data_IF_570079224188
#
_entry.id   IF_570079224188
#
_cell.length_a   1.000
_cell.length_b   1.000
_cell.length_c   1.000
_cell.angle_alpha   90.00
_cell.angle_beta   90.00
_cell.angle_gamma   90.00
#
_symmetry.space_group_name_H-M   'P 1'
#
loop_
_entity.id
_entity.type
_entity.pdbx_description
1 polymer ?
#
# COMPACT_ATOMS: atom_id res chain seq x y z
N UNK A 1 -24.05 8.95 36.30
CA UNK A 1 -23.65 8.25 35.53
C UNK A 1 -22.52 9.57 34.44
N UNK A 2 -21.50 9.43 34.33
CA UNK A 2 -21.05 10.59 33.05
C UNK A 2 -21.23 10.22 31.85
N UNK A 3 -22.15 10.80 31.52
CA UNK A 3 -22.24 11.04 29.96
C UNK A 3 -20.64 11.63 29.58
N UNK A 4 -20.03 10.78 29.01
CA UNK A 4 -18.51 10.77 28.15
C UNK A 4 -19.30 11.01 26.85
N UNK A 5 -19.17 11.77 26.35
CA UNK A 5 -19.69 12.84 25.38
C UNK A 5 -18.99 11.54 24.01
N UNK A 6 -20.43 11.08 23.74
CA UNK A 6 -20.25 9.72 22.18
C UNK A 6 -19.67 10.73 21.39
N UNK A 7 -18.62 10.55 20.89
CA UNK A 7 -18.16 11.01 19.52
C UNK A 7 -18.30 9.82 18.40
N UNK A 8 -19.47 10.09 18.04
CA UNK A 8 -19.97 9.05 16.91
C UNK A 8 -20.00 9.44 15.61
N UNK A 9 -19.62 9.69 14.73
CA UNK A 9 -19.64 10.22 13.23
C UNK A 9 -20.78 9.15 12.24
N UNK A 10 -21.69 9.68 11.66
CA UNK A 10 -22.44 8.65 10.46
C UNK A 10 -21.95 9.29 9.38
N UNK A 11 -21.56 8.43 8.46
CA UNK A 11 -20.73 8.13 7.27
C UNK A 11 -21.66 7.96 6.14
N UNK A 12 -22.31 8.80 5.49
CA UNK A 12 -23.12 8.34 4.52
C UNK A 12 -22.85 8.62 2.81
N UNK A 13 -21.58 9.01 2.85
CA UNK A 13 -20.80 10.06 1.44
C UNK A 13 -21.37 8.73 0.71
N UNK A 14 -21.52 9.19 -0.77
CA UNK A 14 -21.82 8.38 -1.99
C UNK A 14 -20.60 8.22 -2.41
N UNK A 15 -19.94 7.20 -2.51
CA UNK A 15 -18.86 6.36 -3.51
C UNK A 15 -18.50 7.63 -4.84
N UNK A 16 -19.94 7.31 -5.32
CA UNK A 16 -19.39 8.33 -6.63
C UNK A 16 -19.56 9.69 -6.49
N UNK A 17 -19.19 10.25 -7.04
CA UNK A 17 -18.83 12.19 -7.19
C UNK A 17 -20.11 12.54 -7.88
N UNK A 18 -19.59 11.95 -9.58
CA UNK A 18 -20.54 12.03 -10.00
C UNK A 18 -21.13 10.62 -10.98
N UNK A 19 -22.02 10.89 -11.55
CA UNK A 19 -22.25 9.74 -12.89
C UNK A 19 -22.06 10.12 -14.35
N UNK A 20 -21.49 9.52 -14.91
CA UNK A 20 -21.40 10.10 -16.41
C UNK A 20 -22.95 8.74 -16.98
N UNK A 21 -23.16 7.90 -17.04
CA UNK A 21 -23.55 7.26 -17.59
C UNK A 21 -24.59 6.31 -15.99
N UNK A 22 -25.40 5.57 -16.68
CA UNK A 22 -26.27 5.00 -15.50
C UNK A 22 -25.51 3.62 -14.77
N UNK A 23 -24.65 3.51 -15.56
CA UNK A 23 -23.44 2.20 -15.12
C UNK A 23 -22.52 2.56 -14.65
N UNK A 24 -21.66 4.20 -15.08
CA UNK A 24 -20.10 4.51 -15.17
C UNK A 24 -20.35 5.94 -14.17
N UNK A 25 -19.59 6.04 -13.34
CA UNK A 25 -19.46 7.21 -12.33
C UNK A 25 -18.05 7.58 -12.30
N UNK A 26 -17.72 8.44 -11.98
CA UNK A 26 -16.13 8.78 -10.92
C UNK A 26 -16.61 8.49 -10.08
N UNK A 27 -15.57 8.01 -9.25
CA UNK A 27 -15.66 7.66 -7.79
C UNK A 27 -14.40 8.28 -6.76
N UNK A 28 -14.55 8.81 -5.73
CA UNK A 28 -13.58 9.30 -4.75
C UNK A 28 -12.49 8.20 -4.99
N UNK A 29 -12.72 7.28 -4.98
CA UNK A 29 -11.36 6.29 -5.21
C UNK A 29 -10.81 6.22 -6.01
N UNK A 30 -11.33 6.27 -7.23
CA UNK A 30 -10.44 6.57 -8.47
C UNK A 30 -10.10 8.09 -8.70
N UNK A 31 -10.66 8.73 -8.28
CA UNK A 31 -9.55 9.87 -8.33
C UNK A 31 -8.53 10.03 -7.26
N UNK A 32 -8.68 9.38 -6.15
CA UNK A 32 -7.68 9.27 -5.15
C UNK A 32 -6.49 8.51 -5.63
N UNK A 33 -6.95 7.89 -6.20
CA UNK A 33 -5.92 6.20 -6.91
C UNK A 33 -4.93 7.43 -8.23
N UNK A 34 -5.70 8.32 -8.89
CA UNK A 34 -5.40 8.56 -9.78
C UNK A 34 -4.28 9.81 -9.85
N UNK A 35 -4.73 10.47 -8.26
CA UNK A 35 -3.95 11.33 -7.27
C UNK A 35 -2.94 10.58 -6.84
N UNK A 36 -2.70 9.42 -6.57
CA UNK A 36 -1.62 8.81 -5.75
C UNK A 36 -0.89 8.62 -7.53
N UNK A 37 -0.86 7.87 -7.97
CA UNK A 37 -0.07 8.08 -9.41
C UNK A 37 0.33 8.86 -9.75
N UNK A 38 -0.28 10.50 -9.56
CA UNK A 38 0.29 12.08 -10.08
C UNK A 38 1.27 12.51 -9.16
N UNK A 39 1.07 12.19 -7.83
CA UNK A 39 1.76 12.52 -6.66
C UNK A 39 2.89 11.94 -7.18
N UNK A 40 3.13 10.68 -6.94
CA UNK A 40 4.03 9.75 -7.07
C UNK A 40 4.89 9.59 -8.02
N UNK A 41 4.19 9.88 -9.28
CA UNK A 41 5.56 10.42 -10.55
C UNK A 41 6.16 11.64 -10.17
N UNK A 42 5.60 12.51 -10.09
CA UNK A 42 6.12 13.92 -9.56
C UNK A 42 7.28 13.86 -8.11
N UNK A 43 7.03 12.98 -7.78
CA UNK A 43 7.87 12.70 -6.30
C UNK A 43 9.33 12.07 -7.07
N UNK A 44 8.76 10.47 -7.81
CA UNK A 44 9.67 10.01 -8.54
C UNK A 44 10.98 10.98 -9.39
N UNK A 45 9.91 11.98 -10.46
CA UNK A 45 10.84 12.85 -11.30
C UNK A 45 11.95 14.21 -10.53
N UNK A 46 11.16 14.39 -8.87
CA UNK A 46 11.67 15.25 -8.59
C UNK A 46 13.22 14.29 -8.15
N UNK A 47 13.03 13.09 -7.13
CA UNK A 47 14.24 12.58 -6.82
C UNK A 47 15.27 12.79 -7.97
N UNK A 48 14.68 11.87 -9.29
CA UNK A 48 15.43 11.77 -10.12
C UNK A 48 16.53 12.94 -10.25
N UNK A 49 15.55 13.80 -10.36
CA UNK A 49 16.52 15.88 -10.70
C UNK A 49 17.40 16.30 -10.03
N UNK A 50 17.23 15.96 -8.07
CA UNK A 50 17.61 16.18 -7.73
C UNK A 50 19.46 15.68 -7.09
N UNK A 51 19.12 14.32 -7.31
CA UNK A 51 20.27 13.31 -8.23
C UNK A 51 21.08 13.50 -8.91
N UNK A 52 21.18 14.62 -9.94
CA UNK A 52 21.33 14.76 -11.10
C UNK A 52 21.42 13.26 -12.09
N UNK A 53 20.34 12.43 -12.12
CA UNK A 53 20.11 11.12 -12.87
C UNK A 53 18.96 12.09 -14.07
N UNK A 54 19.15 11.05 -15.17
CA UNK A 54 18.35 11.55 -15.92
C UNK A 54 16.66 10.92 -15.44
N UNK A 55 16.18 11.60 -16.06
CA UNK A 55 14.38 11.83 -15.61
C UNK A 55 13.81 11.02 -16.56
N UNK A 56 14.46 10.50 -18.10
CA UNK A 56 13.64 9.95 -18.53
C UNK A 56 13.54 7.84 -18.17
N UNK A 57 14.83 7.70 -16.88
CA UNK A 57 14.64 7.20 -16.08
C UNK A 57 13.50 6.76 -15.15
N UNK A 58 13.09 7.99 -14.78
CA UNK A 58 11.82 8.44 -13.96
C UNK A 58 10.63 7.95 -14.73
N UNK A 59 10.81 8.18 -16.36
CA UNK A 59 9.20 7.69 -16.49
C UNK A 59 9.11 6.32 -17.14
N UNK A 60 10.03 6.12 -17.32
CA UNK A 60 10.65 3.92 -17.83
C UNK A 60 9.97 3.45 -16.32
N UNK A 61 10.95 4.26 -14.89
CA UNK A 61 10.56 3.20 -13.61
C UNK A 61 8.75 3.13 -13.62
N UNK A 62 8.36 4.62 -13.72
CA UNK A 62 6.49 4.74 -13.62
C UNK A 62 6.14 4.12 -14.21
N UNK A 63 6.34 3.56 -15.38
CA UNK A 63 5.78 2.47 -16.42
C UNK A 63 6.09 1.23 -16.09
N UNK A 64 7.14 0.81 -15.72
CA UNK A 64 7.20 -0.43 -15.31
C UNK A 64 6.76 -0.79 -13.95
N UNK A 65 6.55 0.39 -13.21
CA UNK A 65 5.33 0.18 -11.99
C UNK A 65 4.11 0.23 -12.41
N UNK A 66 3.64 1.31 -13.09
CA UNK A 66 2.52 0.94 -13.73
C UNK A 66 1.76 -0.57 -14.21
N UNK A 67 2.30 -0.88 -15.41
CA UNK A 67 2.25 -2.28 -15.78
C UNK A 67 2.29 -3.31 -14.58
N UNK A 68 3.51 -3.21 -14.03
CA UNK A 68 3.47 -4.43 -12.88
C UNK A 68 2.27 -4.92 -11.87
N UNK A 69 1.62 -2.90 -11.58
CA UNK A 69 0.71 -3.24 -10.33
C UNK A 69 -0.70 -3.60 -11.67
N UNK A 70 -0.87 -3.37 -12.60
CA UNK A 70 -2.24 -3.43 -12.93
C UNK A 70 -2.32 -5.02 -13.67
N UNK A 71 -1.34 -5.60 -14.11
CA UNK A 71 -1.18 -6.90 -14.42
C UNK A 71 -0.98 -7.96 -13.32
N UNK A 72 -0.22 -7.27 -12.70
CA UNK A 72 0.29 -8.61 -11.74
C UNK A 72 -1.11 -8.45 -10.35
N UNK A 73 -1.99 -7.63 -9.96
CA UNK A 73 -3.03 -7.75 -8.79
C UNK A 73 -4.16 -8.08 -9.72
N UNK A 74 -4.12 -8.43 -11.55
CA UNK A 74 -4.82 -8.92 -11.75
C UNK A 74 -4.58 -10.63 -11.97
N UNK A 75 -3.75 -10.74 -12.62
CA UNK A 75 -3.23 -12.52 -12.66
C UNK A 75 -3.12 -12.72 -11.11
N UNK A 76 -2.91 -12.19 -10.43
CA UNK A 76 -3.60 -12.38 -9.34
C UNK A 76 -4.23 -12.65 -8.44
N UNK A 77 -5.28 -12.30 -8.76
CA UNK A 77 -6.74 -12.80 -8.55
C UNK A 77 -7.15 -13.60 -9.21
N UNK A 78 -6.71 -13.57 -10.34
CA UNK A 78 -7.14 -14.91 -11.54
C UNK A 78 -6.23 -16.37 -10.72
N UNK A 79 -5.37 -16.56 -10.59
CA UNK A 79 -4.77 -17.38 -10.13
C UNK A 79 -4.39 -18.03 -8.72
N UNK A 80 -4.73 -16.96 -8.06
CA UNK A 80 -5.10 -17.38 -6.13
C UNK A 80 -6.35 -17.66 -5.77
N UNK A 81 -7.04 -16.71 -6.73
CA UNK A 81 -8.71 -16.69 -5.98
C UNK A 81 -10.11 -17.25 -6.85
N UNK A 82 -9.80 -17.19 -8.18
CA UNK A 82 -11.22 -17.58 -9.07
C UNK A 82 -10.36 -18.49 -10.22
N UNK A 83 -9.54 -19.30 -10.10
CA UNK A 83 -8.73 -20.16 -11.48
C UNK A 83 -10.03 -21.10 -11.95
N UNK A 84 -10.78 -21.75 -11.54
CA UNK A 84 -11.50 -22.28 -11.66
C UNK A 84 -12.59 -21.76 -12.80
N UNK A 85 -13.09 -20.35 -12.23
CA UNK A 85 -13.38 -19.71 -12.42
C UNK A 85 -12.85 -19.47 -14.30
N UNK A 86 -11.71 -18.89 -14.32
CA UNK A 86 -11.05 -17.77 -15.23
C UNK A 86 -10.64 -19.21 -16.11
N UNK A 87 -10.05 -20.24 -15.87
CA UNK A 87 -9.92 -21.52 -16.74
C UNK A 87 -10.63 -21.44 -17.72
N UNK A 88 -12.03 -21.39 -17.48
CA UNK A 88 -13.02 -22.05 -18.59
C UNK A 88 -13.60 -20.42 -19.38
N UNK A 89 -13.07 -19.21 -18.77
CA UNK A 89 -13.28 -18.25 -19.23
C UNK A 89 -12.01 -16.95 -19.56
N UNK A 90 -11.15 -17.74 -20.48
CA UNK A 90 -9.68 -17.10 -21.11
C UNK A 90 -9.91 -15.30 -21.13
N UNK A 91 -10.43 -15.24 -22.41
CA UNK A 91 -10.71 -13.71 -22.77
C UNK A 91 -11.27 -13.10 -21.37
N UNK A 92 -11.35 -13.40 -20.42
CA UNK A 92 -12.08 -12.77 -18.91
C UNK A 92 -10.78 -12.24 -18.58
N UNK A 93 -9.70 -12.79 -18.66
CA UNK A 93 -8.49 -12.55 -17.64
C UNK A 93 -8.53 -10.89 -18.57
N UNK A 94 -8.29 -10.74 -18.84
CA UNK A 94 -7.93 -9.52 -19.96
C UNK A 94 -9.12 -8.37 -19.39
N UNK A 95 -9.87 -8.78 -18.79
CA UNK A 95 -11.18 -7.89 -18.69
C UNK A 95 -11.10 -7.33 -16.77
N UNK A 96 -9.88 -6.18 -16.95
CA UNK A 96 -9.32 -5.54 -15.80
C UNK A 96 -10.22 -4.07 -15.45
N UNK A 97 -11.19 -4.11 -16.53
CA UNK A 97 -12.71 -3.28 -15.84
C UNK A 97 -13.78 -3.99 -14.94
N UNK A 98 -13.92 -4.98 -15.02
CA UNK A 98 -14.37 -5.98 -14.31
C UNK A 98 -14.53 -6.16 -13.04
N UNK A 99 -13.30 -5.96 -12.28
CA UNK A 99 -12.71 -5.99 -11.26
C UNK A 99 -11.92 -7.20 -10.77
N UNK A 100 -11.75 -7.40 -9.57
CA UNK A 100 -11.01 -8.54 -9.04
C UNK A 100 -9.62 -8.20 -9.26
N UNK A 101 -8.97 -7.85 -8.53
CA UNK A 101 -7.28 -7.04 -8.12
C UNK A 101 -7.00 -7.45 -6.78
N UNK A 102 -5.68 -8.50 -6.80
CA UNK A 102 -4.99 -9.00 -5.58
C UNK A 102 -3.72 -8.17 -5.26
N UNK A 103 -3.61 -7.85 -4.50
CA UNK A 103 -2.70 -6.91 -3.87
C UNK A 103 -1.05 -7.66 -3.85
N UNK A 104 -1.11 -9.13 -3.69
CA UNK A 104 -0.12 -10.25 -3.15
C UNK A 104 0.29 -10.45 -5.13
N UNK A 105 -0.22 -10.15 -6.18
CA UNK A 105 -0.13 -10.53 -7.10
C UNK A 105 0.80 -9.31 -7.74
N UNK A 106 -0.17 -8.00 -7.35
CA UNK A 106 1.01 -7.10 -7.39
C UNK A 106 1.86 -6.89 -7.13
N UNK A 107 2.85 -7.15 -5.64
CA UNK A 107 3.58 -7.51 -4.55
C UNK A 107 4.79 -8.23 -5.68
N UNK A 108 4.48 -8.80 -6.04
CA UNK A 108 4.94 -10.30 -6.78
C UNK A 108 5.52 -9.67 -8.63
N UNK A 109 4.56 -9.28 -9.46
CA UNK A 109 5.24 -8.33 -10.37
C UNK A 109 6.15 -6.95 -10.06
N UNK A 110 5.69 -6.55 -9.03
CA UNK A 110 6.61 -5.24 -8.48
C UNK A 110 8.21 -5.68 -8.22
N UNK A 111 8.32 -6.67 -7.75
CA UNK A 111 9.77 -7.33 -7.32
C UNK A 111 10.32 -7.77 -8.94
N UNK A 112 9.61 -8.37 -9.50
CA UNK A 112 9.94 -8.59 -11.36
C UNK A 112 9.91 -7.39 -11.81
N UNK A 113 9.56 -6.32 -11.57
CA UNK A 113 9.80 -5.55 -12.53
C UNK A 113 10.75 -4.14 -12.86
N UNK A 114 11.28 -4.51 -10.90
CA UNK A 114 12.31 -3.40 -10.58
C UNK A 114 13.58 -4.16 -10.91
N UNK A 115 13.63 -5.87 -10.58
CA UNK A 115 14.53 -6.60 -11.38
C UNK A 115 14.65 -6.28 -12.83
N UNK A 116 13.55 -6.07 -13.53
CA UNK A 116 13.84 -6.15 -15.31
C UNK A 116 14.26 -4.50 -15.34
N UNK A 117 13.95 -3.36 -14.41
CA UNK A 117 14.35 -2.49 -14.69
C UNK A 117 15.58 -1.91 -14.52
N UNK A 118 16.22 -2.75 -12.98
CA UNK A 118 17.90 -2.42 -12.85
C UNK A 118 18.44 -3.57 -14.25
N UNK A 119 18.15 -4.62 -14.77
CA UNK A 119 18.82 -5.13 -15.32
C UNK A 119 18.99 -4.40 -16.78
N UNK A 120 17.72 -3.58 -17.52
CA UNK A 120 17.72 -2.59 -18.53
C UNK A 120 18.51 -1.06 -17.84
N UNK A 121 18.87 -0.76 -16.54
CA UNK A 121 19.64 0.13 -16.09
C UNK A 121 20.63 -0.07 -14.64
N UNK A 122 21.97 -0.28 -15.69
CA UNK A 122 22.51 -1.01 -14.54
C UNK A 122 23.46 -0.42 -13.90
N UNK A 123 23.43 1.13 -14.50
CA UNK A 123 24.07 2.09 -14.06
C UNK A 123 23.65 2.58 -12.24
N UNK A 124 22.29 1.78 -11.76
CA UNK A 124 21.71 2.06 -10.84
C UNK A 124 22.08 0.56 -9.70
N UNK A 125 22.19 0.95 -8.74
CA UNK A 125 21.97 -0.40 -7.50
C UNK A 125 20.52 -0.83 -7.67
N UNK A 126 20.03 -2.14 -7.43
CA UNK A 126 19.07 -2.27 -6.29
C UNK A 126 18.67 -1.94 -5.72
N UNK A 127 19.22 -1.38 -4.26
CA UNK A 127 18.97 -0.33 -3.59
C UNK A 127 18.69 0.38 -3.37
N UNK A 128 19.40 1.28 -4.26
CA UNK A 128 19.07 2.72 -4.98
C UNK A 128 17.83 2.92 -5.09
N UNK A 129 17.15 1.88 -6.55
CA UNK A 129 16.18 1.94 -7.09
C UNK A 129 14.72 1.75 -6.34
N UNK A 130 15.09 0.85 -5.24
CA UNK A 130 13.88 0.43 -4.25
C UNK A 130 13.95 1.55 -2.94
N UNK A 131 14.44 2.16 -3.14
CA UNK A 131 14.54 3.73 -2.42
C UNK A 131 13.78 4.61 -3.03
N UNK A 132 13.78 4.85 -4.09
CA UNK A 132 13.06 5.23 -5.00
C UNK A 132 11.63 5.49 -5.57
N UNK A 133 11.40 4.29 -4.93
CA UNK A 133 10.17 3.60 -5.12
C UNK A 133 9.51 3.89 -3.63
N UNK A 134 10.44 3.81 -2.58
CA UNK A 134 9.70 3.98 -1.17
C UNK A 134 8.74 4.70 -0.77
N UNK A 135 9.56 6.20 -1.75
CA UNK A 135 8.59 7.48 -0.80
C UNK A 135 7.06 7.36 -1.90
N UNK A 136 7.69 7.53 -3.21
CA UNK A 136 6.01 7.56 -3.78
C UNK A 136 4.68 6.74 -3.60
N UNK A 137 5.61 5.37 -3.01
CA UNK A 137 4.69 4.37 -1.96
C UNK A 137 4.01 4.61 -1.29
N UNK A 138 4.77 4.87 -0.40
CA UNK A 138 4.52 5.83 1.14
C UNK A 138 3.19 6.63 1.39
N UNK A 139 3.20 7.80 0.66
CA UNK A 139 2.28 8.82 -0.47
C UNK A 139 0.73 8.09 -1.00
N UNK A 140 1.18 7.30 -1.95
CA UNK A 140 0.65 6.68 -2.49
C UNK A 140 -0.79 5.70 -1.63
N UNK A 141 0.18 4.96 -0.82
CA UNK A 141 -0.61 4.07 -0.08
C UNK A 141 -1.73 4.93 1.03
N UNK A 142 -1.70 6.27 1.63
CA UNK A 142 -2.36 6.81 2.13
C UNK A 142 -3.05 7.45 1.11
N UNK A 143 -3.23 7.53 0.09
CA UNK A 143 -4.44 8.05 -0.44
C UNK A 143 -5.40 6.80 -1.04
N UNK A 144 -4.60 5.13 -1.02
CA UNK A 144 -5.58 4.49 -1.38
C UNK A 144 -6.41 4.06 -0.28
N UNK A 145 -5.94 4.08 0.94
CA UNK A 145 -6.89 4.08 2.13
C UNK A 145 -7.56 5.26 2.70
N UNK A 146 -7.18 6.26 2.43
CA UNK A 146 -8.58 7.45 2.71
C UNK A 146 -9.46 7.23 1.22
N UNK A 147 -8.99 6.74 -0.04
CA UNK A 147 -10.55 6.09 -0.86
C UNK A 147 -11.00 4.96 -0.53
N UNK A 148 -10.48 3.74 0.19
CA UNK A 148 -11.44 2.87 1.19
C UNK A 148 -12.51 3.34 2.33
N UNK A 149 -11.66 4.57 2.66
CA UNK A 149 -12.58 4.98 4.00
C UNK A 149 -14.13 5.85 3.09
N UNK A 150 -13.84 6.47 2.08
CA UNK A 150 -14.67 6.97 1.22
C UNK A 150 -15.96 6.01 0.50
N UNK A 151 -15.35 4.86 -0.29
CA UNK A 151 -15.74 3.72 -0.53
C UNK A 151 -16.57 2.66 0.80
N UNK A 152 -15.94 3.16 2.20
CA UNK A 152 -17.12 2.43 3.31
C UNK A 152 -16.47 1.13 3.22
N UNK A 153 -15.50 1.00 2.75
CA UNK A 153 -14.98 -0.81 2.54
C UNK A 153 -13.88 -0.79 3.43
N UNK A 154 -13.36 -1.93 3.72
CA UNK A 154 -11.93 -2.47 4.89
C UNK A 154 -12.42 -1.56 6.04
N UNK A 155 -13.50 -1.62 6.94
CA UNK A 155 -14.03 -1.36 7.75
C UNK A 155 -13.18 -1.75 9.12
N UNK A 156 -12.85 -1.41 10.17
CA UNK A 156 -12.37 -2.09 11.64
C UNK A 156 -13.58 -2.65 12.19
N UNK A 157 -13.09 -3.30 13.11
CA UNK A 157 -14.08 -4.16 14.47
C UNK A 157 -14.93 -2.79 14.80
N UNK A 158 -16.05 -3.29 15.53
CA UNK A 158 -17.35 -2.83 16.44
C UNK A 158 -16.58 -2.05 17.56
N UNK A 159 -16.86 -0.94 17.72
CA UNK A 159 -16.52 -0.41 19.15
C UNK A 159 -17.55 -0.57 20.36
N UNK A 160 -17.06 0.03 21.43
CA UNK A 160 -17.97 -0.50 22.72
C UNK A 160 -19.13 1.01 22.60
N UNK A 161 -19.73 1.57 21.46
CA UNK A 161 -20.92 2.57 20.79
C UNK A 161 -20.71 3.93 21.47
N UNK A 162 -19.43 4.04 21.98
CA UNK A 162 -18.63 5.50 22.76
C UNK A 162 -18.77 6.06 21.66
N UNK A 163 -17.43 5.72 20.91
CA UNK A 163 -17.02 6.46 19.49
C UNK A 163 -17.05 5.48 18.30
N UNK A 164 -16.62 6.10 17.11
CA UNK A 164 -16.20 5.54 16.48
C UNK A 164 -17.02 5.94 14.97
N UNK A 165 -17.21 5.23 13.67
CA UNK A 165 -17.75 5.77 12.12
C UNK A 165 -19.11 4.90 12.28
N UNK A 166 -19.97 4.90 12.08
CA UNK A 166 -21.21 4.45 11.26
C UNK A 166 -20.91 4.36 9.86
N UNK A 167 -20.66 3.57 9.47
CA UNK A 167 -20.62 3.00 7.80
C UNK A 167 -22.04 3.07 7.44
N UNK A 168 -22.94 4.13 7.59
CA UNK A 168 -24.21 3.54 6.63
C UNK A 168 -24.21 2.80 5.15
N UNK A 169 -23.32 3.15 4.48
CA UNK A 169 -23.36 1.96 3.31
C UNK A 169 -22.53 0.83 3.00
N UNK A 170 -21.92 0.34 4.92
CA UNK A 170 -21.22 -0.83 4.36
C UNK A 170 -22.59 -1.74 4.94
N UNK A 171 -22.28 -3.33 4.42
CA UNK A 171 -23.45 -3.77 4.58
C UNK A 171 -22.02 -5.34 4.90
N UNK A 172 -23.04 -6.00 5.57
CA UNK A 172 -22.59 -6.85 6.11
C UNK A 172 -22.16 -7.86 5.29
N UNK A 173 -21.09 -8.75 4.69
CA UNK A 173 -21.53 -9.59 3.65
C UNK A 173 -21.99 -10.88 4.00
N UNK A 174 -22.56 -11.42 5.62
CA UNK A 174 -23.36 -12.56 5.57
C UNK A 174 -24.66 -12.29 5.75
N UNK A 175 -24.63 -11.07 6.29
CA UNK A 175 -26.56 -10.80 6.88
C UNK A 175 -26.70 -10.29 5.40
N UNK A 176 -25.97 -9.39 4.98
CA UNK A 176 -26.95 -7.91 4.01
C UNK A 176 -27.08 -6.91 4.55
N UNK A 177 -27.09 -7.28 5.75
CA UNK A 177 -27.77 -5.87 6.43
C UNK A 177 -26.43 -4.35 6.61
N UNK A 178 -27.17 -3.43 6.91
CA UNK A 178 -25.98 -2.06 6.69
C UNK A 178 -25.76 -2.23 8.25
N UNK A 179 -24.62 -1.56 8.45
CA UNK A 179 -24.13 -1.16 9.47
C UNK A 179 -25.17 -0.15 10.41
N UNK A 180 -25.37 -0.61 11.37
CA UNK A 180 -25.90 0.15 12.38
C UNK A 180 -25.14 0.95 14.05
N UNK A 181 -24.00 -0.04 14.04
CA UNK A 181 -22.87 0.28 15.03
C UNK A 181 -22.05 1.25 14.44
N UNK A 182 -21.22 2.04 15.37
CA UNK A 182 -19.82 1.89 15.03
C UNK A 182 -19.27 1.37 15.07
N UNK A 183 -18.19 1.66 14.20
CA UNK A 183 -16.68 0.90 14.19
C UNK A 183 -15.29 1.27 13.95
N UNK A 184 -14.50 1.02 14.49
CA UNK A 184 -12.95 1.88 14.06
C UNK A 184 -12.77 2.31 12.71
N UNK A 185 -12.18 3.51 12.53
CA UNK A 185 -11.97 3.74 11.11
C UNK A 185 -10.87 3.22 10.79
N UNK A 186 -10.31 2.10 10.78
CA UNK A 186 -9.27 1.38 10.38
C UNK A 186 -8.37 2.25 9.34
N UNK A 187 -8.85 2.44 8.25
CA UNK A 187 -8.39 2.92 6.93
C UNK A 187 -7.95 3.98 7.07
N UNK A 188 -8.40 5.17 8.46
CA UNK A 188 -8.11 6.32 8.80
C UNK A 188 -6.50 6.50 9.39
N UNK A 189 -6.77 5.32 10.04
CA UNK A 189 -5.57 5.01 10.81
C UNK A 189 -4.28 4.34 10.59
N UNK A 190 -4.46 3.76 9.08
CA UNK A 190 -3.16 3.42 8.50
C UNK A 190 -3.16 4.02 7.35
N UNK A 191 -4.13 4.87 6.81
CA UNK A 191 -3.80 6.48 5.97
C UNK A 191 -2.90 7.36 6.76
N UNK A 192 -3.06 7.55 7.67
CA UNK A 192 -2.48 8.05 8.82
C UNK A 192 -0.56 7.46 8.89
N UNK A 193 -1.11 6.19 9.33
CA UNK A 193 0.33 5.93 9.38
C UNK A 193 1.11 5.68 7.93
N UNK A 194 0.83 5.89 7.21
CA UNK A 194 1.49 5.87 5.58
C UNK A 194 2.03 7.64 5.70
N UNK A 195 1.17 8.49 5.80
CA UNK A 195 1.71 9.84 6.00
C UNK A 195 2.64 10.09 6.67
N UNK A 196 2.92 9.25 8.28
CA UNK A 196 4.00 9.58 8.90
C UNK A 196 4.74 8.61 8.29
N UNK A 197 4.89 7.87 7.99
CA UNK A 197 6.10 6.84 6.40
C UNK A 197 6.46 7.70 5.67
N UNK A 198 5.74 8.77 5.08
CA UNK A 198 5.93 9.43 3.75
C UNK A 198 7.20 10.89 4.61
N UNK A 199 6.61 11.00 5.81
CA UNK A 199 7.18 12.59 6.10
C UNK A 199 8.72 12.11 7.16
N UNK A 200 8.52 10.50 7.42
CA UNK A 200 9.97 10.31 7.95
C UNK A 200 10.86 9.98 6.85
N UNK A 201 10.37 9.15 5.84
CA UNK A 201 11.11 8.73 4.81
C UNK A 201 11.52 10.02 3.87
N UNK A 202 10.74 11.23 3.60
CA UNK A 202 11.13 12.30 2.96
C UNK A 202 12.25 13.20 3.50
N UNK A 203 12.36 13.11 5.17
CA UNK A 203 12.73 13.80 6.03
C UNK A 203 14.11 13.46 5.97
N UNK A 204 14.13 12.14 6.05
CA UNK A 204 15.88 11.55 5.77
C UNK A 204 16.77 11.82 4.69
N UNK A 205 15.34 11.38 3.47
CA UNK A 205 15.94 11.93 2.02
C UNK A 205 16.37 13.30 1.82
N UNK A 206 15.83 14.27 2.25
CA UNK A 206 16.32 15.56 2.28
C UNK A 206 17.23 16.23 3.01
N UNK A 207 16.83 15.39 4.67
CA UNK A 207 18.43 15.63 5.67
C UNK A 207 19.72 14.87 5.16
N UNK A 208 19.62 13.99 4.01
CA UNK A 208 21.18 13.59 3.26
C UNK A 208 21.13 13.93 2.25
N UNK A 209 20.92 15.08 1.97
CA UNK A 209 21.55 16.16 0.86
C UNK A 209 20.83 15.25 -0.25
N UNK A 210 20.03 14.43 -0.38
CA UNK A 210 19.45 13.84 -1.60
C UNK A 210 20.16 12.52 -2.22
N UNK A 211 21.15 12.63 -0.85
CA UNK A 211 21.72 10.62 -0.99
C UNK A 211 22.29 9.86 0.47
N UNK A 212 20.84 9.48 0.88
CA UNK A 212 20.59 8.64 1.54
C UNK A 212 21.62 7.38 1.47
N UNK A 213 21.80 6.76 2.67
CA UNK A 213 22.19 5.09 2.43
C UNK A 213 21.67 4.44 1.68
N UNK A 214 21.72 3.77 0.61
CA UNK A 214 21.38 3.17 -0.50
C UNK A 214 20.65 1.43 0.02
N UNK A 215 19.27 1.29 -0.03
CA UNK A 215 18.32 0.92 0.50
C UNK A 215 17.97 0.81 2.42
N UNK A 216 18.66 2.26 2.22
CA UNK A 216 18.06 2.68 4.07
C UNK A 216 16.22 2.77 4.03
N UNK A 217 15.99 3.76 2.93
CA UNK A 217 14.71 3.97 2.94
C UNK A 217 13.54 2.97 2.52
N UNK A 218 13.96 2.54 2.10
CA UNK A 218 12.88 0.84 1.71
C UNK A 218 13.03 -0.11 2.91
N UNK A 219 14.04 -0.18 3.68
CA UNK A 219 13.84 -0.85 5.05
C UNK A 219 13.43 0.11 6.25
N UNK A 220 13.60 1.33 6.43
CA UNK A 220 12.35 2.01 7.53
C UNK A 220 11.23 1.96 6.96
N UNK A 221 10.83 2.17 5.19
CA UNK A 221 9.34 2.04 5.09
C UNK A 221 8.79 0.52 5.50
N UNK A 222 9.29 -0.31 5.01
CA UNK A 222 8.68 -1.77 5.30
C UNK A 222 8.65 -2.20 6.67
N UNK A 223 9.63 -1.71 7.77
CA UNK A 223 9.67 -1.72 8.73
C UNK A 223 8.31 -0.90 9.46
N UNK A 224 8.42 0.52 9.21
CA UNK A 224 7.41 1.03 9.41
C UNK A 224 5.87 0.95 9.34
N UNK A 225 5.81 0.22 8.08
CA UNK A 225 4.68 0.15 7.40
C UNK A 225 4.11 -1.58 8.34
N UNK A 226 5.15 -2.25 8.41
CA UNK A 226 4.95 -3.40 9.12
C UNK A 226 4.61 -3.69 10.25
N UNK A 227 5.74 -3.22 11.10
CA UNK A 227 5.31 -2.81 13.00
C UNK A 227 4.00 -2.18 13.15
N UNK A 228 3.63 -1.14 11.94
CA UNK A 228 2.28 -0.14 12.21
C UNK A 228 1.03 -1.16 11.73
N UNK A 229 1.18 -1.96 10.99
CA UNK A 229 0.32 -2.83 10.25
C UNK A 229 0.24 -3.81 11.79
N UNK A 230 0.54 -4.55 12.26
CA UNK A 230 1.08 -5.81 13.13
C UNK A 230 0.10 -5.17 14.45
N UNK A 231 0.24 -3.90 15.23
CA UNK A 231 -0.52 -3.20 15.98
C UNK A 231 -1.78 -3.00 15.16
N UNK A 232 -2.06 -2.36 14.49
CA UNK A 232 -3.42 -2.13 13.56
C UNK A 232 -4.62 -2.60 13.64
N UNK A 233 -3.60 -4.37 13.22
CA UNK A 233 -4.71 -5.41 13.03
C UNK A 233 -5.33 -5.86 13.73
N UNK A 234 -5.26 -5.10 15.43
CA UNK A 234 -5.77 -5.54 16.68
C UNK A 234 -7.34 -5.03 16.35
N UNK A 235 -7.44 -4.23 15.54
CA UNK A 235 -8.63 -3.14 15.49
C UNK A 235 -9.45 -3.74 14.10
N UNK A 236 -9.02 -4.71 13.26
CA UNK A 236 -9.73 -5.05 12.25
C UNK A 236 -10.42 -6.31 12.73
N UNK A 237 -11.24 -6.86 11.73
CA UNK A 237 -12.43 -7.86 11.76
C UNK A 237 -11.53 -9.04 10.97
N UNK A 238 -10.77 -10.30 12.24
CA UNK A 238 -10.58 -11.25 11.83
C UNK A 238 -11.28 -12.15 11.69
N UNK A 239 -11.59 -12.86 10.59
CA UNK A 239 -12.74 -14.10 10.99
C UNK A 239 -12.26 -15.23 11.54
N UNK A 240 -10.93 -15.65 10.77
CA UNK A 240 -10.35 -17.05 10.94
C UNK A 240 -8.83 -16.65 11.62
N UNK A 241 -8.37 -16.44 12.93
CA UNK A 241 -7.31 -15.94 13.38
C UNK A 241 -6.20 -17.63 12.99
N UNK A 242 -4.72 -17.36 13.09
CA UNK A 242 -4.17 -18.60 12.62
C UNK A 242 -3.18 -19.03 14.26
N UNK A 243 -3.78 -19.69 14.50
CA UNK A 243 -2.84 -20.41 15.07
C UNK A 243 -1.25 -21.46 15.01
N UNK A 244 -0.12 -20.87 15.24
CA UNK A 244 1.13 -21.57 14.93
C UNK A 244 1.94 -21.50 16.02
N UNK A 245 2.62 -22.46 16.45
CA UNK A 245 3.47 -22.82 17.83
C UNK A 245 2.79 -22.51 18.91
N UNK A 246 1.53 -23.06 19.04
CA UNK A 246 0.63 -22.47 20.28
C UNK A 246 0.13 -20.61 19.94
N UNK A 247 0.72 -19.67 19.43
CA UNK A 247 0.54 -18.48 19.36
C UNK A 247 -1.00 -18.31 18.38
N UNK A 248 -1.76 -17.80 18.74
CA UNK A 248 -3.08 -17.04 18.19
C UNK A 248 -2.55 -15.62 17.72
N UNK A 249 -2.80 -15.37 16.33
CA UNK A 249 -2.93 -14.32 15.41
C UNK A 249 -3.49 -14.25 14.46
N UNK A 250 -3.86 -13.07 13.84
CA UNK A 250 -4.22 -12.65 12.75
C UNK A 250 -3.37 -12.92 11.34
N UNK A 251 -3.73 -13.33 10.38
CA UNK A 251 -2.98 -13.15 9.20
C UNK A 251 -2.34 -12.23 8.80
N UNK A 252 -2.60 -11.15 9.33
CA UNK A 252 -1.70 -9.60 8.61
C UNK A 252 -0.76 -9.67 9.71
N UNK A 253 -1.20 -10.00 11.28
CA UNK A 253 0.52 -10.34 12.06
C UNK A 253 1.35 -11.37 11.51
N UNK A 254 1.01 -12.49 11.26
CA UNK A 254 1.89 -13.29 11.07
C UNK A 254 2.30 -12.71 9.55
N UNK A 255 2.41 -12.13 9.00
CA UNK A 255 2.58 -11.78 7.12
C UNK A 255 3.58 -10.76 7.76
N UNK A 256 2.95 -9.89 8.94
CA UNK A 256 4.39 -9.02 9.19
C UNK A 256 5.23 -9.40 9.86
N UNK A 257 6.05 -10.38 10.12
CA UNK A 257 7.04 -11.21 10.64
C UNK A 257 8.21 -11.37 9.48
N UNK A 258 7.99 -11.86 8.13
CA UNK A 258 8.67 -12.10 7.79
C UNK A 258 8.82 -11.04 6.46
N UNK A 259 8.34 -9.76 6.36
CA UNK A 259 8.71 -8.50 5.79
C UNK A 259 9.14 -6.78 6.93
N UNK A 260 9.24 -7.75 8.46
CA UNK A 260 10.01 -7.06 9.48
C UNK A 260 11.26 -7.52 9.26
N UNK A 261 11.71 -8.98 8.87
CA UNK A 261 13.01 -9.80 8.42
C UNK A 261 13.53 -9.16 7.75
N UNK A 262 12.73 -9.00 6.39
CA UNK A 262 13.38 -7.90 5.09
C UNK A 262 13.69 -7.53 5.59
N UNK A 263 13.21 -6.14 5.96
CA UNK A 263 13.39 -4.90 6.53
C UNK A 263 14.59 -4.81 7.00
N UNK A 264 15.64 -5.54 8.08
CA UNK A 264 16.10 -5.88 8.88
C UNK A 264 17.22 -6.46 7.77
N UNK A 265 16.78 -7.17 6.79
CA UNK A 265 18.41 -7.43 5.92
C UNK A 265 17.99 -6.35 4.61
N UNK A 266 17.61 -5.62 4.50
CA UNK A 266 17.90 -4.90 3.56
C UNK A 266 19.06 -3.67 4.23
N UNK A 267 18.35 -3.73 5.64
CA UNK A 267 19.07 -2.28 6.02
C UNK A 267 20.58 -3.20 6.80
N UNK A 268 20.70 -4.80 6.66
CA UNK A 268 21.80 -4.87 7.44
C UNK A 268 22.59 -5.10 5.57
N UNK A 269 22.04 -4.94 4.68
CA UNK A 269 22.57 -4.81 3.71
C UNK A 269 23.28 -3.30 3.02
N UNK A 270 22.53 -2.69 3.12
CA UNK A 270 23.01 -0.83 3.17
C UNK A 270 23.82 -0.96 4.14
N UNK A 271 24.39 -1.44 5.32
CA UNK A 271 25.33 -1.29 6.34
C UNK A 271 26.75 -1.43 5.43
N UNK A 272 26.58 -2.73 4.57
CA UNK A 272 28.02 -3.19 4.30
C UNK A 272 28.69 -2.90 3.12
N UNK A 273 27.45 -2.16 2.23
CA UNK A 273 27.82 -1.45 1.13
C UNK A 273 28.91 0.20 1.30
N UNK A 274 28.57 0.15 2.37
CA UNK A 274 29.20 1.45 2.78
C UNK A 274 30.89 0.93 3.17
N UNK A 275 31.09 0.05 3.86
CA UNK A 275 32.48 -0.26 4.16
C UNK A 275 33.41 -0.80 3.21
N UNK A 276 32.54 -1.16 1.90
CA UNK A 276 33.59 -1.52 0.27
C UNK A 276 33.87 -0.13 0.01
N UNK A 277 32.80 0.95 0.17
CA UNK A 277 33.86 2.02 -0.28
C UNK A 277 34.47 2.73 0.36
N UNK A 278 34.54 2.66 1.43
CA UNK A 278 35.87 3.23 2.31
C UNK A 278 37.37 2.70 2.19
N UNK A 279 37.00 0.99 1.41
CA UNK A 279 38.11 0.64 1.94
C UNK A 279 38.79 0.56 0.43
N UNK A 280 37.86 0.90 -0.91
CA UNK A 280 38.77 0.99 -2.33
C UNK A 280 39.97 2.24 -1.69
N UNK A 281 40.99 1.95 -1.67
CA UNK A 281 42.29 3.05 -1.57
C UNK A 281 41.81 3.43 -3.57
N UNK A 282 42.19 5.08 -3.84
CA UNK A 282 42.37 5.48 -4.88
C UNK A 282 43.51 5.00 -5.95
#
# INVERSE_FOLDING_TARGET
MNSLLAFVIHWNIKPEIFMITENFGIRWYSLLYGAAFFLGYNILFWEFKKENKNTEGADQLLMYMFFAVLIGARLGHVFFYQWDYYSQHLLEIVQIWKGGLASHGAAIAITIALILYKRNHPEYSFLWIIDRVAIPTAIGGSFIRFGNFFNSEIVGDYTDGSWGVVFERNRDDITGVFDTMPRVPIQLFEGFLYVLIFIVIITIYIRSKYKPREGSLMAIFLFMMFAGRFFLEYWKVDVNPLTMMGITLTHGQWLSFPFIAIAFFIYWLSTRNKQQEVIKPE
#
